data_IF_180615226841
#
_entry.id   IF_180615226841
#
_cell.length_a   1.000
_cell.length_b   1.000
_cell.length_c   1.000
_cell.angle_alpha   90.00
_cell.angle_beta   90.00
_cell.angle_gamma   90.00
#
_symmetry.space_group_name_H-M   'P 1'
#
loop_
_entity.id
_entity.type
_entity.pdbx_description
1 polymer ?
#
# COMPACT_ATOMS: atom_id res chain seq x y z
N UNK A 1 4.94 14.49 -12.12
CA UNK A 1 4.41 13.29 -11.44
C UNK A 1 3.80 12.81 -12.65
N UNK A 2 4.58 11.25 -12.43
CA UNK A 2 4.30 10.30 -13.53
C UNK A 2 3.43 9.44 -12.89
N UNK A 3 1.94 9.08 -13.29
CA UNK A 3 1.93 7.46 -12.91
C UNK A 3 1.97 6.52 -13.31
N UNK A 4 1.80 5.63 -13.09
CA UNK A 4 2.53 4.30 -13.31
C UNK A 4 1.50 3.38 -13.43
N UNK A 5 1.08 2.29 -14.81
CA UNK A 5 0.22 1.82 -14.77
C UNK A 5 0.52 0.76 -13.40
N UNK A 6 -0.80 -0.09 -13.01
CA UNK A 6 -0.01 -1.16 -11.91
C UNK A 6 -0.98 -2.26 -12.24
N UNK A 7 -2.73 -2.63 -12.61
CA UNK A 7 -3.51 -3.53 -12.91
C UNK A 7 -4.52 -2.90 -12.50
N UNK A 8 -5.55 -3.76 -13.56
CA UNK A 8 -6.49 -3.13 -14.09
C UNK A 8 -7.69 -3.85 -12.44
N UNK A 9 -8.80 -2.87 -12.51
CA UNK A 9 -9.59 -2.61 -11.07
C UNK A 9 -9.94 -3.77 -11.31
N UNK A 10 -10.12 -4.73 -11.78
CA UNK A 10 -10.66 -6.24 -11.88
C UNK A 10 -9.98 -6.92 -10.64
N UNK A 11 -8.53 -6.62 -10.75
CA UNK A 11 -7.21 -7.45 -9.53
C UNK A 11 -7.50 -7.04 -8.81
N UNK A 12 -8.28 -6.25 -8.01
CA UNK A 12 -8.51 -5.88 -6.53
C UNK A 12 -9.82 -5.86 -6.23
N UNK A 13 -10.83 -6.39 -5.28
CA UNK A 13 -11.96 -6.41 -5.18
C UNK A 13 -12.01 -5.45 -3.93
N UNK A 14 -12.87 -5.01 -3.60
CA UNK A 14 -13.65 -4.14 -2.35
C UNK A 14 -13.27 -5.33 -0.98
N UNK A 15 -12.23 -4.69 -0.02
CA UNK A 15 -12.52 -5.47 0.91
C UNK A 15 -11.25 -6.61 1.05
N UNK A 16 -10.49 -6.59 0.10
CA UNK A 16 -9.33 -7.39 -0.40
C UNK A 16 -7.89 -6.21 -0.38
N UNK A 17 -6.95 -6.75 -0.28
CA UNK A 17 -5.76 -6.15 -1.20
C UNK A 17 -4.95 -6.94 -1.80
N UNK A 18 -3.74 -6.48 -3.12
CA UNK A 18 -2.68 -6.84 -3.78
C UNK A 18 -1.69 -5.91 -3.64
N UNK A 19 -0.63 -7.20 -3.58
CA UNK A 19 0.82 -6.48 -3.75
C UNK A 19 1.51 -6.79 -5.17
N UNK A 20 1.73 -5.54 -5.73
CA UNK A 20 2.16 -5.78 -7.45
C UNK A 20 3.43 -5.10 -7.48
N UNK A 21 3.90 -5.51 -8.42
CA UNK A 21 5.70 -4.96 -8.84
C UNK A 21 5.47 -3.57 -9.98
N UNK A 22 6.04 -2.58 -9.81
CA UNK A 22 6.00 -1.86 -10.75
C UNK A 22 7.75 -1.24 -10.67
N UNK A 23 8.69 -1.75 -11.35
CA UNK A 23 9.61 -1.69 -11.10
C UNK A 23 10.56 -2.47 -10.24
N UNK A 24 11.25 -1.13 -9.82
CA UNK A 24 11.41 -1.88 -8.77
C UNK A 24 10.55 -1.67 -6.77
N UNK A 25 9.61 -1.33 -7.20
CA UNK A 25 9.08 -0.60 -6.07
C UNK A 25 8.01 -1.72 -6.25
N UNK A 26 7.40 -1.65 -4.70
CA UNK A 26 6.11 -2.75 -4.98
C UNK A 26 5.47 -1.69 -4.21
N UNK A 27 4.13 -1.65 -4.63
CA UNK A 27 2.96 -1.35 -4.48
C UNK A 27 1.67 -2.12 -3.92
N UNK A 28 1.03 -1.56 -2.91
CA UNK A 28 0.14 -2.46 -1.95
C UNK A 28 -1.13 -1.71 -2.05
N UNK A 29 -2.19 -2.19 -2.92
CA UNK A 29 -3.20 -1.68 -2.71
C UNK A 29 -3.72 -2.32 -2.06
N UNK A 30 -5.03 -1.40 -1.22
CA UNK A 30 -5.70 -2.01 -0.48
C UNK A 30 -7.12 -1.24 -0.61
N UNK A 31 -8.15 -2.01 -0.50
CA UNK A 31 -9.66 -1.64 -0.95
C UNK A 31 -10.29 -1.84 0.69
N UNK A 32 -10.45 -1.17 1.65
CA UNK A 32 -10.70 -1.04 2.20
C UNK A 32 -12.62 -1.70 2.68
N UNK A 33 -13.16 -2.31 2.94
CA UNK A 33 -14.64 -2.58 2.72
C UNK A 33 -15.83 -1.11 2.93
N UNK A 34 -16.40 -0.87 2.05
CA UNK A 34 -17.25 0.42 2.27
C UNK A 34 -16.15 1.72 2.15
N UNK A 35 -15.35 1.60 1.70
CA UNK A 35 -14.07 2.42 1.41
C UNK A 35 -13.13 2.92 0.48
N UNK A 36 -12.46 3.70 -0.21
CA UNK A 36 -11.78 3.84 -1.77
C UNK A 36 -10.88 2.90 -1.55
N UNK A 37 -10.46 2.51 -2.71
CA UNK A 37 -9.04 2.08 -3.20
C UNK A 37 -7.68 2.85 -3.25
N UNK A 38 -6.64 2.26 -1.88
CA UNK A 38 -5.70 2.96 -1.11
C UNK A 38 -4.78 1.86 -1.97
N UNK A 39 -3.15 2.85 -2.26
CA UNK A 39 -2.02 2.49 -2.73
C UNK A 39 -1.08 2.78 -1.56
N UNK A 40 -0.33 2.06 -1.19
CA UNK A 40 0.81 2.18 -0.01
C UNK A 40 1.80 1.32 -0.82
N UNK A 41 3.42 2.18 -0.33
CA UNK A 41 4.21 1.18 -0.12
C UNK A 41 4.50 -0.08 0.23
N UNK A 42 4.79 -1.17 -0.77
CA UNK A 42 4.40 -2.68 -0.13
C UNK A 42 5.64 -3.00 0.72
N UNK A 43 6.24 -2.80 1.77
CA UNK A 43 7.09 -2.70 3.17
C UNK A 43 6.55 -2.58 3.96
N UNK A 44 7.11 -3.40 5.01
CA UNK A 44 6.85 -2.62 6.38
C UNK A 44 7.11 -1.83 6.93
N UNK A 45 6.52 -0.71 7.11
CA UNK A 45 7.43 0.71 8.18
C UNK A 45 8.23 0.33 9.38
N UNK A 46 8.15 -0.35 10.12
CA UNK A 46 8.82 -0.99 11.49
C UNK A 46 10.25 -1.74 11.14
N UNK A 47 10.17 -2.31 9.72
CA UNK A 47 10.98 -3.69 9.36
C UNK A 47 11.56 -3.32 8.14
N UNK A 48 10.87 -2.68 7.07
CA UNK A 48 11.55 -2.68 5.88
C UNK A 48 11.33 -3.82 5.58
N UNK A 49 10.26 -4.85 5.99
CA UNK A 49 9.97 -6.32 5.48
C UNK A 49 8.67 -5.78 3.99
N UNK A 50 8.63 -7.05 2.87
CA UNK A 50 8.04 -6.89 2.09
C UNK A 50 6.81 -7.21 2.73
N UNK A 51 5.68 -6.96 2.03
CA UNK A 51 4.16 -7.36 2.68
C UNK A 51 3.55 -8.25 1.81
N UNK A 52 4.12 -9.09 1.29
CA UNK A 52 4.06 -10.36 0.31
C UNK A 52 2.64 -11.05 1.19
N UNK A 53 3.57 -11.24 2.79
CA UNK A 53 2.28 -12.23 3.32
C UNK A 53 1.19 -11.28 4.47
N UNK A 54 1.24 -10.28 3.97
CA UNK A 54 0.11 -9.93 5.46
C UNK A 54 -1.32 -10.07 5.14
N UNK A 55 -1.77 -10.25 5.82
CA UNK A 55 -3.58 -10.05 5.90
C UNK A 55 -4.32 -8.76 5.69
N UNK A 56 -4.99 -9.13 5.18
CA UNK A 56 -6.16 -8.00 4.98
C UNK A 56 -7.61 -8.58 5.92
N UNK A 57 -8.08 -8.15 6.69
CA UNK A 57 -9.68 -7.97 7.39
C UNK A 57 -10.64 -7.07 6.66
N UNK A 58 -10.40 -6.64 5.91
CA UNK A 58 -11.10 -5.55 4.89
C UNK A 58 -11.19 -4.09 5.65
N UNK A 59 -10.42 -4.09 6.82
CA UNK A 59 -10.25 -2.68 7.67
C UNK A 59 -8.45 -2.56 7.93
N UNK A 60 -7.99 -3.89 8.33
CA UNK A 60 -6.71 -3.76 8.91
C UNK A 60 -5.64 -4.44 8.11
N UNK A 61 -4.61 -4.11 8.03
CA UNK A 61 -3.68 -4.86 6.98
C UNK A 61 -2.76 -5.17 8.19
N UNK A 62 -2.35 -6.39 8.61
CA UNK A 62 -1.20 -7.04 9.17
C UNK A 62 0.00 -7.66 8.73
N UNK A 63 0.75 -6.79 9.13
CA UNK A 63 2.13 -7.73 8.64
C UNK A 63 2.21 -8.79 9.69
N UNK A 64 3.07 -9.67 8.87
CA UNK A 64 3.00 -11.05 9.78
C UNK A 64 4.20 -10.96 10.16
N UNK A 65 4.80 -10.56 10.03
CA UNK A 65 6.48 -10.93 10.55
C UNK A 65 6.20 -10.14 12.36
N UNK A 66 5.63 -9.15 12.57
CA UNK A 66 5.40 -8.71 13.59
C UNK A 66 4.41 -8.63 14.47
N UNK A 67 3.18 -8.82 13.27
CA UNK A 67 1.90 -8.55 13.65
C UNK A 67 1.38 -7.50 14.21
N UNK A 68 2.11 -6.25 13.48
CA UNK A 68 1.70 -5.12 13.37
C UNK A 68 1.00 -4.73 12.32
N UNK A 69 -0.34 -3.91 13.08
CA UNK A 69 -1.49 -3.50 12.36
C UNK A 69 -1.04 -2.16 11.64
N UNK A 70 -1.77 -1.88 10.41
CA UNK A 70 -2.39 -0.75 10.03
C UNK A 70 -3.36 -0.43 9.49
N UNK A 71 -4.13 0.67 9.47
CA UNK A 71 -5.22 0.98 8.94
C UNK A 71 -5.65 0.80 7.49
N UNK A 72 -6.36 0.39 6.93
CA UNK A 72 -6.43 0.33 5.50
C UNK A 72 -6.96 1.61 4.45
N UNK A 73 -7.46 2.21 5.99
CA UNK A 73 -7.60 4.06 4.91
C UNK A 73 -6.39 5.49 4.78
N UNK A 74 -6.03 5.06 6.05
CA UNK A 74 -5.18 6.04 6.27
C UNK A 74 -3.56 5.44 6.46
N UNK A 75 -3.20 4.03 6.70
CA UNK A 75 -2.05 3.48 7.13
C UNK A 75 -1.67 3.63 8.33
N UNK A 76 -2.01 4.04 9.04
CA UNK A 76 -1.38 4.46 10.89
C UNK A 76 -1.63 3.20 10.93
N UNK A 77 -0.27 2.95 12.41
CA UNK A 77 -0.58 1.76 12.96
C UNK A 77 -1.44 1.94 14.09
N UNK A 78 -2.13 0.97 13.81
CA UNK A 78 -3.49 0.56 15.03
C UNK A 78 -3.28 -0.38 15.93
N UNK A 79 -1.95 -0.78 16.37
CA UNK A 79 -1.65 -2.28 17.25
C UNK A 79 -0.79 -1.46 18.20
N UNK A 80 0.17 -0.26 17.63
CA UNK A 80 1.01 -0.19 19.24
C UNK A 80 1.17 1.76 18.76
N UNK A 81 1.27 2.03 19.86
CA UNK A 81 1.62 3.93 20.05
C UNK A 81 2.76 4.27 18.96
N UNK A 82 2.71 4.11 18.01
CA UNK A 82 4.17 4.69 17.23
C UNK A 82 3.79 5.61 16.35
N UNK A 83 4.94 6.02 15.48
CA UNK A 83 4.35 7.15 14.58
C UNK A 83 4.46 6.11 12.96
N UNK A 84 5.20 4.90 13.25
CA UNK A 84 5.01 4.45 11.72
C UNK A 84 4.17 4.03 11.11
N UNK A 85 4.00 4.17 9.88
CA UNK A 85 2.64 4.60 8.94
C UNK A 85 3.17 3.41 7.88
N UNK A 86 2.16 3.05 7.18
CA UNK A 86 2.25 2.27 5.66
C UNK A 86 2.62 4.10 4.73
N UNK A 87 3.82 4.27 3.84
CA UNK A 87 4.00 5.00 3.13
C UNK A 87 2.62 4.86 2.10
N UNK A 88 2.19 6.25 2.14
CA UNK A 88 0.86 6.55 0.93
C UNK A 88 1.38 6.69 -0.75
N UNK A 89 0.72 6.34 -1.71
CA UNK A 89 1.18 6.82 -2.81
C UNK A 89 0.02 7.49 -3.31
N UNK A 90 -0.10 8.10 -4.50
CA UNK A 90 -1.20 8.81 -5.35
C UNK A 90 -1.91 8.05 -6.14
N UNK A 91 -3.66 7.95 -6.05
CA UNK A 91 -3.63 6.50 -7.12
C UNK A 91 -4.80 7.20 -7.74
N UNK A 92 -4.88 7.20 -9.15
CA UNK A 92 -6.05 6.84 -9.80
C UNK A 92 -6.45 5.96 -10.42
N UNK A 93 -7.70 5.95 -11.10
CA UNK A 93 -8.79 4.94 -11.99
C UNK A 93 -9.26 5.52 -13.20
N UNK A 94 -8.03 5.68 -14.20
CA UNK A 94 -8.93 5.90 -15.63
C UNK A 94 -9.39 4.42 -16.53
N UNK A 95 -10.78 4.88 -16.43
CA UNK A 95 -11.18 3.80 -17.24
C UNK A 95 -10.99 2.40 -16.22
N UNK A 96 -10.87 1.38 -16.31
CA UNK A 96 -10.42 0.40 -15.90
C UNK A 96 -9.42 0.06 -15.45
N UNK A 97 -8.23 0.99 -15.34
CA UNK A 97 -6.66 0.97 -15.32
C UNK A 97 -6.45 1.54 -14.22
N UNK A 98 -5.56 0.65 -12.56
CA UNK A 98 -5.09 1.70 -11.68
C UNK A 98 -3.81 2.37 -11.93
N UNK A 99 -3.88 3.25 -11.84
CA UNK A 99 -2.17 4.21 -11.90
C UNK A 99 -1.85 4.72 -10.55
N UNK A 100 -0.50 4.35 -9.99
CA UNK A 100 -0.22 4.90 -8.95
C UNK A 100 0.88 6.06 -9.63
N UNK A 101 0.80 6.92 -8.57
CA UNK A 101 2.50 7.56 -8.52
C UNK A 101 3.37 7.63 -7.56
N UNK A 102 4.37 6.98 -7.82
CA UNK A 102 5.61 6.19 -6.92
C UNK A 102 6.48 7.58 -6.81
N UNK A 103 5.98 8.65 -7.06
CA UNK A 103 7.22 9.51 -6.69
C UNK A 103 8.11 9.44 -7.49
N UNK A 104 8.69 10.53 -6.55
CA UNK A 104 10.53 10.57 -7.58
C UNK A 104 11.07 9.69 -6.70
N UNK A 105 12.28 8.88 -7.80
CA UNK A 105 13.07 8.23 -7.69
C UNK A 105 13.82 8.37 -6.95
N UNK A 106 14.41 9.63 -6.67
CA UNK A 106 15.42 9.96 -5.94
C UNK A 106 14.89 9.81 -4.54
N UNK A 107 13.67 10.14 -4.20
CA UNK A 107 13.28 10.42 -3.21
C UNK A 107 13.79 9.79 -2.08
N UNK A 108 14.53 9.19 -2.34
CA UNK A 108 14.80 8.18 -1.48
C UNK A 108 15.95 8.88 -1.01
N UNK A 109 16.13 9.42 -1.18
CA UNK A 109 16.92 9.88 -1.10
C UNK A 109 17.21 10.19 0.45
N UNK A 110 16.73 9.96 0.24
CA UNK A 110 17.00 10.15 1.21
C UNK A 110 17.51 9.83 2.18
N UNK A 111 17.81 10.29 2.16
CA UNK A 111 18.22 9.86 2.63
C UNK A 111 18.66 9.66 3.50
N UNK A 112 18.93 9.45 3.45
CA UNK A 112 19.16 9.46 4.30
C UNK A 112 19.54 8.73 4.76
#
# INVERSE_FOLDING_TARGET
>A
MAFTFICNTSAVSEGAMGLFQAGRKSVLLVWPAGGELKAFRGRCPHADMPLNEATFDGKTVLCNYHNWGFDGVNGKCVTHLVRNALHPYELKIEGDEIQVDLGPAKVARAPA
#
